data_IF_499127926354
#
_entry.id   IF_499127926354
#
_cell.length_a   1.000
_cell.length_b   1.000
_cell.length_c   1.000
_cell.angle_alpha   90.00
_cell.angle_beta   90.00
_cell.angle_gamma   90.00
#
_symmetry.space_group_name_H-M   'P 1'
#
loop_
_entity.id
_entity.type
_entity.pdbx_description
1 polymer ?
#
# COMPACT_ATOMS: atom_id res chain seq x y z
N UNK A 1 13.67 67.61 11.36
CA UNK A 1 12.77 66.67 12.04
C UNK A 1 12.84 65.66 11.24
N UNK A 2 12.81 64.86 10.63
CA UNK A 2 12.66 63.26 10.21
C UNK A 2 12.37 62.43 10.71
N UNK A 3 11.27 62.07 10.82
CA UNK A 3 10.89 61.04 11.63
C UNK A 3 10.90 59.56 10.65
N UNK A 4 11.80 58.62 11.15
CA UNK A 4 11.87 57.38 10.36
C UNK A 4 10.94 56.56 10.69
N UNK A 5 10.09 56.10 10.32
CA UNK A 5 9.14 54.92 10.34
C UNK A 5 9.49 53.31 10.26
N UNK A 6 9.78 52.34 11.35
CA UNK A 6 10.33 51.46 11.34
C UNK A 6 9.02 50.62 10.91
N UNK A 7 9.27 49.70 9.62
CA UNK A 7 8.35 49.21 9.44
C UNK A 7 9.03 47.56 10.18
N UNK A 8 8.15 46.78 11.20
CA UNK A 8 8.36 45.35 11.83
C UNK A 8 7.49 44.71 10.56
N UNK A 9 8.19 43.61 9.97
CA UNK A 9 7.48 42.79 9.03
C UNK A 9 7.75 41.44 9.90
N UNK A 10 6.42 40.84 10.58
CA UNK A 10 6.07 40.01 11.07
C UNK A 10 5.75 39.06 10.61
N UNK A 11 6.85 38.13 10.43
CA UNK A 11 7.15 37.24 8.93
C UNK A 11 6.31 36.13 10.35
N UNK A 12 5.00 35.79 9.51
CA UNK A 12 4.46 34.86 9.61
C UNK A 12 4.66 33.48 8.90
N UNK A 13 5.33 32.24 10.02
CA UNK A 13 5.46 31.28 9.87
C UNK A 13 4.67 30.39 9.58
N UNK A 14 4.31 29.83 8.47
CA UNK A 14 3.12 28.96 7.76
C UNK A 14 4.38 27.56 8.35
N UNK A 15 3.68 27.19 9.31
CA UNK A 15 3.64 25.86 9.86
C UNK A 15 2.88 24.96 8.61
N UNK A 16 3.80 24.30 7.62
CA UNK A 16 3.01 23.48 6.77
C UNK A 16 3.15 22.17 7.92
N UNK A 17 1.95 21.72 8.24
CA UNK A 17 1.15 20.88 9.10
C UNK A 17 0.82 19.96 7.60
N UNK A 18 2.01 18.87 8.19
CA UNK A 18 1.76 17.30 7.01
C UNK A 18 0.70 16.82 7.74
N UNK A 19 -0.80 17.13 7.44
CA UNK A 19 -1.78 16.49 7.67
C UNK A 19 -1.59 14.63 6.91
N UNK A 20 -1.32 13.56 7.87
CA UNK A 20 -1.34 12.78 7.80
C UNK A 20 -2.44 12.53 7.14
N UNK A 21 -2.94 12.11 6.34
CA UNK A 21 -4.71 11.74 5.67
C UNK A 21 -4.47 10.26 6.12
N UNK A 22 -5.87 10.39 6.74
CA UNK A 22 -6.37 9.23 7.38
C UNK A 22 -6.87 8.93 6.57
N UNK A 23 -6.96 7.48 6.45
CA UNK A 23 -7.89 7.12 5.08
C UNK A 23 -9.48 6.63 5.68
N UNK A 24 -9.80 7.74 6.21
CA UNK A 24 -11.33 7.29 7.43
C UNK A 24 -12.36 6.77 6.42
N UNK A 25 -11.65 6.63 5.26
CA UNK A 25 -13.16 5.75 4.20
C UNK A 25 -13.04 4.02 4.46
N UNK A 26 -11.92 3.26 5.26
CA UNK A 26 -11.62 2.21 5.76
C UNK A 26 -12.66 2.01 7.08
N UNK A 27 -12.74 2.98 7.82
CA UNK A 27 -12.49 2.75 9.05
C UNK A 27 -14.17 3.05 9.59
N UNK A 28 -14.90 3.86 8.43
CA UNK A 28 -16.53 4.33 8.31
C UNK A 28 -17.30 3.50 9.19
N UNK A 29 -17.15 1.91 8.31
CA UNK A 29 -18.13 0.67 8.77
C UNK A 29 -17.12 -0.33 9.53
N UNK A 30 -16.25 -0.06 9.77
CA UNK A 30 -15.36 -1.03 11.15
C UNK A 30 -15.95 -1.45 12.38
N UNK A 31 -15.61 -2.25 12.94
CA UNK A 31 -15.39 -1.95 14.47
C UNK A 31 -14.08 -1.63 14.81
N UNK A 32 -13.92 -1.04 15.88
CA UNK A 32 -12.52 -0.91 16.43
C UNK A 32 -11.69 -2.25 16.34
N UNK A 33 -10.48 -2.11 15.54
CA UNK A 33 -9.66 -3.20 15.43
C UNK A 33 -8.39 -2.64 14.24
N UNK A 34 -7.58 -3.35 13.72
CA UNK A 34 -6.18 -3.65 13.07
C UNK A 34 -7.11 -4.40 11.40
N UNK A 35 -6.78 -3.75 10.53
CA UNK A 35 -7.72 -4.35 9.11
C UNK A 35 -6.20 -4.21 8.02
N UNK A 36 -5.93 -5.25 7.38
CA UNK A 36 -4.97 -5.53 6.27
C UNK A 36 -5.55 -4.28 5.71
N UNK A 37 -4.42 -3.75 4.92
CA UNK A 37 -4.72 -2.73 3.67
C UNK A 37 -3.95 -2.83 2.61
N UNK A 38 -3.05 -3.69 2.83
CA UNK A 38 -1.93 -4.28 1.88
C UNK A 38 -1.41 -4.71 2.75
N UNK A 39 0.13 -5.73 1.97
CA UNK A 39 1.07 -6.89 2.72
C UNK A 39 1.78 -6.42 3.66
N UNK A 40 2.04 -4.94 3.54
CA UNK A 40 3.14 -3.77 4.34
C UNK A 40 2.62 -3.16 4.95
N UNK A 41 1.36 -3.00 5.02
CA UNK A 41 0.42 -2.18 5.77
C UNK A 41 -0.74 -2.16 6.17
N UNK A 42 -1.37 -1.33 7.45
CA UNK A 42 -2.80 -1.75 8.18
C UNK A 42 -2.86 -0.96 8.66
N UNK A 43 -4.30 -0.80 8.87
CA UNK A 43 -5.36 0.28 9.44
C UNK A 43 -5.53 0.15 10.83
N UNK A 44 -4.97 1.11 12.10
CA UNK A 44 -6.27 0.93 13.14
C UNK A 44 -6.78 1.70 13.24
N UNK A 45 -8.29 1.11 12.97
CA UNK A 45 -9.22 1.95 13.31
C UNK A 45 -9.86 1.97 15.20
N UNK A 46 -10.15 3.02 15.17
CA UNK A 46 -10.98 3.90 16.75
C UNK A 46 -11.94 4.86 16.74
N UNK A 47 -13.25 4.59 17.00
CA UNK A 47 -14.61 5.48 16.12
C UNK A 47 -14.61 5.89 15.18
N UNK A 48 -14.27 4.83 14.14
CA UNK A 48 -14.70 5.70 13.40
C UNK A 48 -13.47 5.97 12.49
N UNK A 49 -12.26 6.17 12.84
CA UNK A 49 -10.71 6.98 12.23
C UNK A 49 -10.05 5.71 12.18
N UNK A 50 -9.23 6.22 11.18
CA UNK A 50 -8.19 5.49 11.25
C UNK A 50 -6.72 6.26 10.65
N UNK A 51 -5.57 5.28 11.28
CA UNK A 51 -5.06 5.44 11.31
C UNK A 51 -3.90 4.36 10.72
N UNK A 52 -2.88 4.92 8.96
CA UNK A 52 -1.92 3.63 8.69
C UNK A 52 -0.35 3.57 9.18
N UNK A 53 -0.47 2.01 9.32
CA UNK A 53 0.52 1.93 9.66
C UNK A 53 1.67 0.72 8.87
N UNK A 54 2.40 0.95 8.34
CA UNK A 54 3.50 0.26 7.80
C UNK A 54 4.52 -0.57 8.54
N UNK A 55 4.70 -2.08 8.06
CA UNK A 55 5.65 -2.86 8.24
C UNK A 55 7.32 -2.30 8.31
N UNK A 56 8.19 -2.97 9.15
CA UNK A 56 9.61 -2.36 8.82
C UNK A 56 9.82 -2.69 7.61
N UNK A 57 10.72 -1.91 6.65
CA UNK A 57 11.54 -2.48 5.41
C UNK A 57 13.16 -2.55 6.06
N UNK A 58 13.66 -3.20 5.16
CA UNK A 58 14.72 -3.35 5.13
C UNK A 58 15.73 -1.70 5.33
N UNK A 59 16.73 -1.70 5.89
CA UNK A 59 17.76 -2.98 6.83
C UNK A 59 16.87 -3.15 7.69
N UNK A 60 16.20 -2.90 8.40
CA UNK A 60 15.10 -3.56 9.40
C UNK A 60 14.75 -5.06 8.89
N UNK A 61 14.70 -5.70 9.87
CA UNK A 61 14.18 -7.14 9.32
C UNK A 61 12.89 -7.03 8.56
N UNK A 62 12.89 -7.42 6.92
CA UNK A 62 11.94 -7.79 6.51
C UNK A 62 10.69 -8.44 6.81
N UNK A 63 9.84 -7.81 6.90
CA UNK A 63 8.34 -8.27 7.58
C UNK A 63 6.77 -7.34 6.86
N UNK A 64 6.05 -8.47 7.29
CA UNK A 64 5.00 -8.37 6.38
C UNK A 64 3.49 -8.34 7.61
N UNK A 65 2.17 -7.89 7.21
CA UNK A 65 1.36 -7.83 8.13
C UNK A 65 0.62 -8.96 8.60
N UNK A 66 0.70 -9.58 9.61
CA UNK A 66 0.00 -11.28 10.10
C UNK A 66 -1.45 -10.84 10.27
N UNK A 67 -2.71 -10.78 9.53
CA UNK A 67 -3.53 -10.37 10.13
C UNK A 67 -4.13 -11.37 11.33
N UNK A 68 -3.76 -12.50 11.27
CA UNK A 68 -4.18 -13.42 12.18
C UNK A 68 -3.32 -13.03 13.51
N UNK A 69 -2.74 -12.10 14.09
CA UNK A 69 -1.82 -11.60 14.68
C UNK A 69 -2.36 -10.87 14.97
N UNK A 70 -2.36 -9.81 13.95
CA UNK A 70 -2.58 -7.95 14.16
C UNK A 70 -1.20 -7.37 14.47
N UNK A 71 -0.29 -8.03 13.98
CA UNK A 71 1.04 -7.01 13.89
C UNK A 71 1.75 -7.40 12.90
N UNK A 72 2.97 -6.90 12.06
CA UNK A 72 3.53 -7.71 11.46
C UNK A 72 4.94 -8.57 11.93
N UNK A 73 5.39 -9.59 10.73
CA UNK A 73 5.45 -10.75 11.12
C UNK A 73 6.56 -11.01 10.23
N UNK A 74 7.57 -11.87 10.06
CA UNK A 74 8.06 -12.65 9.15
C UNK A 74 7.05 -13.50 8.15
N UNK A 75 7.49 -13.19 6.59
CA UNK A 75 6.85 -13.32 5.96
C UNK A 75 6.43 -15.11 6.26
N UNK A 76 7.46 -16.05 6.08
CA UNK A 76 7.32 -17.26 6.79
C UNK A 76 6.44 -17.87 7.48
N UNK A 77 5.73 -16.91 8.32
CA UNK A 77 4.52 -16.95 9.40
C UNK A 77 3.36 -16.80 8.68
N UNK A 78 3.61 -15.90 7.48
CA UNK A 78 1.77 -14.91 7.27
C UNK A 78 1.17 -16.11 6.10
N UNK A 79 0.49 -16.46 6.33
CA UNK A 79 -0.16 -17.30 5.01
C UNK A 79 -0.12 -16.40 3.66
N UNK A 80 -0.24 -16.76 2.56
CA UNK A 80 -0.80 -16.20 0.89
C UNK A 80 -1.75 -15.04 1.32
N UNK A 81 -1.46 -14.35 0.12
CA UNK A 81 -0.56 -13.73 -0.30
C UNK A 81 0.25 -13.11 -0.15
N UNK A 82 0.56 -12.46 1.42
CA UNK A 82 1.59 -11.97 1.75
C UNK A 82 3.28 -12.45 2.22
N UNK A 83 2.71 -14.08 2.80
CA UNK A 83 4.02 -14.58 3.05
C UNK A 83 4.19 -15.35 1.76
N UNK A 84 3.53 -15.13 0.57
CA UNK A 84 4.38 -15.59 -0.28
C UNK A 84 5.28 -15.12 -0.85
N UNK A 85 6.87 -16.00 -0.98
CA UNK A 85 7.79 -15.29 -1.36
C UNK A 85 8.25 -15.73 -3.14
N UNK A 86 8.14 -14.88 -4.29
CA UNK A 86 8.64 -14.84 -5.28
C UNK A 86 9.95 -14.96 -6.10
N UNK A 87 10.13 -15.69 -6.97
CA UNK A 87 12.02 -15.78 -7.15
C UNK A 87 11.88 -14.93 -8.35
N UNK A 88 12.39 -13.79 -8.03
CA UNK A 88 12.87 -12.73 -9.34
C UNK A 88 13.74 -12.75 -9.83
N UNK A 89 14.93 -13.38 -9.24
CA UNK A 89 16.20 -13.48 -10.17
C UNK A 89 16.38 -13.31 -11.71
N UNK A 90 15.37 -13.54 -12.06
CA UNK A 90 15.62 -14.05 -13.21
C UNK A 90 14.26 -12.76 -14.32
N UNK A 91 13.67 -12.35 -13.53
CA UNK A 91 12.62 -11.23 -14.05
C UNK A 91 12.92 -9.97 -13.91
N UNK A 92 12.34 -9.69 -14.92
CA UNK A 92 12.59 -8.01 -15.24
C UNK A 92 11.79 -7.13 -13.83
N UNK A 93 12.74 -6.13 -14.01
CA UNK A 93 12.11 -4.70 -12.65
C UNK A 93 10.59 -4.57 -13.30
N UNK A 94 9.74 -4.87 -12.60
CA UNK A 94 8.58 -4.47 -12.82
C UNK A 94 7.49 -5.06 -11.63
N UNK A 95 6.18 -4.96 -12.01
CA UNK A 95 4.56 -5.39 -11.51
C UNK A 95 4.23 -7.16 -11.63
N UNK A 96 4.19 -7.67 -11.08
CA UNK A 96 3.38 -9.18 -11.91
C UNK A 96 2.16 -9.37 -11.07
N UNK A 97 1.02 -9.95 -11.71
CA UNK A 97 0.10 -10.48 -11.47
C UNK A 97 -0.03 -11.48 -10.75
N UNK A 98 -0.97 -11.66 -9.47
CA UNK A 98 -0.62 -12.85 -8.62
C UNK A 98 -2.09 -13.80 -9.25
N UNK A 99 -1.77 -14.48 -9.78
CA UNK A 99 -2.83 -16.03 -10.55
C UNK A 99 -2.83 -16.43 -9.42
N UNK A 100 -2.72 -16.60 -8.38
CA UNK A 100 -3.27 -17.27 -6.89
C UNK A 100 -4.36 -16.81 -6.75
N UNK A 101 -4.35 -15.31 -7.09
CA UNK A 101 -5.48 -14.32 -6.52
C UNK A 101 -6.56 -13.77 -7.03
N UNK A 102 -6.28 -14.69 -8.24
CA UNK A 102 -7.12 -14.22 -9.55
C UNK A 102 -6.87 -12.73 -10.16
N UNK A 103 -5.23 -12.30 -9.68
CA UNK A 103 -4.93 -10.93 -10.14
C UNK A 103 -5.29 -9.89 -9.34
N UNK A 104 -6.02 -10.09 -8.32
CA UNK A 104 -6.73 -9.25 -7.16
C UNK A 104 -5.62 -8.83 -6.56
N UNK A 105 -4.05 -9.46 -6.56
CA UNK A 105 -3.27 -8.87 -5.90
C UNK A 105 -2.09 -8.89 -6.80
N UNK A 106 -0.99 -8.63 -6.69
CA UNK A 106 0.44 -7.88 -7.65
C UNK A 106 1.31 -8.03 -6.82
N UNK A 107 2.68 -8.85 -7.44
CA UNK A 107 3.91 -8.48 -6.67
C UNK A 107 4.62 -7.82 -7.50
N UNK A 108 5.47 -6.72 -6.66
CA UNK A 108 6.64 -6.42 -7.90
C UNK A 108 8.14 -6.72 -7.63
N UNK A 109 9.18 -7.15 -8.27
CA UNK A 109 9.87 -7.59 -8.63
C UNK A 109 11.08 -6.32 -9.10
N UNK A 110 12.68 -6.33 -8.35
CA UNK A 110 13.62 -5.20 -8.40
C UNK A 110 15.02 -5.26 -8.21
N UNK A 111 15.71 -5.15 -9.31
CA UNK A 111 17.17 -6.21 -9.15
C UNK A 111 16.69 -7.28 -8.66
N UNK A 112 16.28 -8.30 -8.87
CA UNK A 112 16.53 -9.61 -9.09
C UNK A 112 15.80 -9.85 -7.79
N UNK A 113 15.20 -8.69 -6.77
CA UNK A 113 14.49 -8.85 -5.88
C UNK A 113 13.21 -8.81 -5.36
N UNK A 114 12.87 -9.73 -4.15
CA UNK A 114 11.08 -9.80 -4.04
C UNK A 114 10.58 -8.67 -3.16
N UNK A 115 10.13 -7.50 -3.44
CA UNK A 115 9.72 -6.63 -2.76
C UNK A 115 7.84 -7.14 -1.95
N UNK A 116 7.49 -8.03 -2.31
CA UNK A 116 6.08 -8.26 -1.63
C UNK A 116 5.11 -8.19 -2.44
N UNK A 117 3.80 -8.35 -2.24
CA UNK A 117 2.46 -7.69 -2.71
C UNK A 117 1.71 -6.89 -2.54
N UNK A 118 0.70 -6.31 -3.21
CA UNK A 118 -0.01 -5.12 -3.05
C UNK A 118 -1.36 -5.82 -3.80
N UNK A 119 -3.00 -5.39 -3.17
CA UNK A 119 -3.59 -5.22 -3.17
C UNK A 119 -4.46 -4.47 -4.56
N UNK A 120 -5.08 -4.62 -5.58
CA UNK A 120 -5.88 -4.11 -6.12
C UNK A 120 -7.26 -3.91 -5.15
N UNK A 121 -7.59 -2.57 -5.64
CA UNK A 121 -8.99 -1.93 -4.80
C UNK A 121 -10.33 -3.07 -5.17
N UNK A 122 -11.20 -2.95 -4.10
CA UNK A 122 -12.13 -3.66 -4.26
C UNK A 122 -12.86 -3.78 -6.27
N UNK A 123 -13.39 -4.63 -6.93
CA UNK A 123 -13.43 -4.93 -8.17
C UNK A 123 -12.36 -4.54 -8.88
N UNK A 124 -10.86 -4.16 -8.70
CA UNK A 124 -10.36 -4.55 -9.95
C UNK A 124 -9.64 -5.98 -10.11
N UNK A 125 -8.61 -5.33 -10.64
CA UNK A 125 -7.24 -6.41 -11.17
C UNK A 125 -6.21 -6.12 -11.50
N UNK A 126 -5.38 -6.55 -11.57
CA UNK A 126 -3.88 -6.14 -12.14
C UNK A 126 -3.83 -6.16 -13.63
N UNK A 127 -3.14 -4.94 -14.32
CA UNK A 127 -3.44 -4.81 -15.74
C UNK A 127 -1.80 -4.93 -15.65
N UNK A 128 -1.27 -6.05 -16.03
CA UNK A 128 0.58 -6.34 -16.32
C UNK A 128 0.93 -5.03 -17.28
N UNK A 129 0.15 -5.16 -18.27
CA UNK A 129 0.24 -4.18 -19.62
C UNK A 129 0.69 -2.35 -19.57
N UNK A 130 -0.66 -2.19 -18.07
CA UNK A 130 -0.97 -0.87 -17.85
C UNK A 130 0.09 -0.79 -16.66
N UNK A 131 0.68 -1.74 -15.55
CA UNK A 131 1.06 -1.37 -14.67
C UNK A 131 0.33 -0.66 -13.47
N UNK A 132 -0.94 -1.32 -13.41
CA UNK A 132 -1.91 -0.49 -12.42
C UNK A 132 -2.87 -1.67 -12.45
N UNK A 133 -4.12 -1.48 -11.35
CA UNK A 133 -5.06 -1.97 -11.37
C UNK A 133 -6.24 -1.48 -12.10
N UNK A 134 -6.77 -2.21 -12.69
CA UNK A 134 -7.91 -1.92 -13.79
C UNK A 134 -9.35 -2.48 -13.68
N UNK A 135 -10.44 -2.35 -14.58
CA UNK A 135 -11.52 -3.09 -14.33
C UNK A 135 -11.24 -4.43 -15.64
N UNK A 136 -11.86 -5.40 -14.93
CA UNK A 136 -11.60 -7.05 -15.78
C UNK A 136 -11.78 -7.09 -16.99
N UNK A 137 -12.68 -6.51 -17.32
CA UNK A 137 -13.10 -6.03 -18.77
C UNK A 137 -12.07 -5.14 -19.96
N UNK A 138 -11.33 -4.51 -19.39
CA UNK A 138 -10.14 -3.75 -19.54
C UNK A 138 -8.84 -4.46 -19.87
N UNK A 139 -8.43 -5.86 -19.17
CA UNK A 139 -7.62 -6.13 -18.75
C UNK A 139 -7.44 -7.30 -19.89
N UNK A 140 -6.44 -8.32 -20.47
CA UNK A 140 -6.09 -9.10 -21.38
C UNK A 140 -6.40 -10.57 -20.57
N UNK A 141 -6.51 -11.66 -21.09
CA UNK A 141 -6.30 -12.64 -20.28
C UNK A 141 -4.85 -12.60 -20.04
N UNK A 142 -4.31 -13.43 -19.14
CA UNK A 142 -5.18 -15.01 -18.57
C UNK A 142 -6.02 -13.81 -17.35
N UNK A 143 -5.72 -12.70 -16.64
CA UNK A 143 -5.88 -11.99 -15.49
C UNK A 143 -8.05 -11.64 -15.67
N UNK A 144 -7.82 -10.87 -17.04
CA UNK A 144 -8.91 -10.02 -18.03
C UNK A 144 -9.36 -11.12 -18.59
N UNK A 145 -11.25 -9.75 -19.20
CA UNK A 145 -11.66 -10.43 -20.35
C UNK A 145 -11.75 -9.80 -21.77
N UNK A 146 -10.82 -8.84 -21.73
CA UNK A 146 -10.64 -7.58 -23.11
C UNK A 146 -10.75 -8.50 -23.74
N UNK A 147 -11.41 -9.13 -25.06
CA UNK A 147 -11.16 -9.67 -27.02
C UNK A 147 -11.86 -11.30 -26.21
N UNK A 148 -12.53 -11.44 -25.17
CA UNK A 148 -13.13 -12.57 -25.01
C UNK A 148 -14.67 -12.26 -25.86
#
# INVERSE_FOLDING_TARGET
MVMHALFVIVGTILSCSLTVQSDASVCTSQPNGHYEIGCRSYVICTGGTGVIHNCPDPPAPDTVYNAAKGHCDNPDNVARPCGHWQDCSLLPDKRYPDLYTNCTSYYTCHGGTFFGHNFCNPGLIFDEAMQLCNWPYNVAPPCGTRGI
#
